data_IF_341842326409
#
_entry.id   IF_341842326409
#
_cell.length_a   1.000
_cell.length_b   1.000
_cell.length_c   1.000
_cell.angle_alpha   90.00
_cell.angle_beta   90.00
_cell.angle_gamma   90.00
#
_symmetry.space_group_name_H-M   'P 1'
#
loop_
_entity.id
_entity.type
_entity.pdbx_description
1 polymer ?
#
# COMPACT_ATOMS: atom_id res chain seq x y z
N UNK A 1 -10.87 -4.14 -19.63
CA UNK A 1 -11.91 -3.96 -18.24
C UNK A 1 -13.47 -5.01 -18.87
N UNK A 2 -13.86 -5.58 -17.51
CA UNK A 2 -15.15 -7.15 -17.98
C UNK A 2 -14.22 -8.33 -17.91
N UNK A 3 -13.34 -8.25 -16.95
CA UNK A 3 -12.30 -9.73 -16.96
C UNK A 3 -13.44 -10.75 -15.87
N UNK A 4 -14.72 -10.08 -15.44
CA UNK A 4 -15.47 -11.07 -14.09
C UNK A 4 -14.59 -10.88 -12.75
N UNK A 5 -13.70 -10.32 -12.53
CA UNK A 5 -12.58 -10.74 -11.57
C UNK A 5 -12.43 -9.18 -11.23
N UNK A 6 -11.83 -7.87 -11.64
CA UNK A 6 -11.40 -7.02 -10.68
C UNK A 6 -12.71 -5.79 -10.98
N UNK A 7 -12.49 -5.00 -10.16
CA UNK A 7 -13.07 -3.88 -10.11
C UNK A 7 -12.82 -2.82 -9.55
N UNK A 8 -13.43 -1.38 -10.10
CA UNK A 8 -12.85 -0.35 -8.80
C UNK A 8 -14.28 0.24 -8.30
N UNK A 9 -14.49 0.21 -7.18
CA UNK A 9 -15.40 0.43 -6.77
C UNK A 9 -15.50 2.03 -6.17
N UNK A 10 -16.48 3.11 -6.13
CA UNK A 10 -16.35 4.32 -5.71
C UNK A 10 -17.83 4.86 -4.95
N UNK A 11 -18.12 4.80 -3.55
CA UNK A 11 -19.14 5.48 -2.99
C UNK A 11 -18.83 6.52 -2.53
N UNK A 12 -20.14 7.30 -2.13
CA UNK A 12 -20.79 8.35 -1.54
C UNK A 12 -21.98 8.39 -0.71
N UNK A 13 -21.82 8.64 0.91
CA UNK A 13 -22.80 8.75 1.50
C UNK A 13 -23.62 10.36 1.40
N UNK A 14 -24.89 9.98 1.84
CA UNK A 14 -25.78 11.43 1.96
C UNK A 14 -24.74 12.90 2.60
N UNK A 15 -23.84 12.39 3.70
CA UNK A 15 -23.24 13.40 3.96
C UNK A 15 -21.95 13.31 3.45
N UNK A 16 -21.52 12.96 1.97
CA UNK A 16 -20.89 13.58 1.15
C UNK A 16 -19.71 12.87 1.67
N UNK A 17 -19.50 12.04 2.39
CA UNK A 17 -17.97 10.85 2.93
C UNK A 17 -18.14 10.30 1.79
N UNK A 18 -16.38 10.45 1.02
CA UNK A 18 -16.39 9.21 0.01
C UNK A 18 -15.79 8.05 0.66
N UNK A 19 -15.65 7.19 -0.29
CA UNK A 19 -14.79 6.02 -0.14
C UNK A 19 -14.73 4.99 -1.58
N UNK A 20 -13.50 4.76 -1.62
CA UNK A 20 -13.03 3.73 -2.52
C UNK A 20 -12.50 2.71 -2.38
N UNK A 21 -12.70 1.69 -3.33
CA UNK A 21 -12.45 -0.11 -2.77
C UNK A 21 -11.90 -0.06 -3.89
N UNK A 22 -11.12 -1.55 -4.14
CA UNK A 22 -10.09 -1.97 -5.48
C UNK A 22 -10.68 -3.71 -4.83
N UNK A 23 -11.56 -4.27 -6.00
CA UNK A 23 -12.01 -5.75 -5.84
C UNK A 23 -11.36 -6.50 -6.69
N UNK A 24 -11.05 -7.47 -6.51
CA UNK A 24 -9.64 -8.55 -6.99
C UNK A 24 -10.20 -10.15 -6.60
N UNK A 25 -10.09 -11.09 -7.62
CA UNK A 25 -10.42 -12.41 -7.05
C UNK A 25 -12.41 -12.82 -7.06
N UNK A 26 -12.68 -11.88 -8.05
CA UNK A 26 -14.27 -12.02 -7.95
C UNK A 26 -14.97 -11.28 -6.68
N UNK A 27 -14.04 -11.77 -5.45
CA UNK A 27 -14.68 -11.76 -4.26
C UNK A 27 -13.96 -10.58 -3.28
N UNK A 28 -12.89 -10.66 -3.22
CA UNK A 28 -11.74 -9.84 -2.28
C UNK A 28 -11.75 -8.96 -2.81
N UNK A 29 -11.35 -7.72 -2.00
CA UNK A 29 -11.60 -6.05 -1.36
C UNK A 29 -10.30 -5.85 -0.94
N UNK A 30 -9.75 -4.66 -1.41
CA UNK A 30 -8.52 -3.98 -0.94
C UNK A 30 -9.05 -2.24 -0.64
N UNK A 31 -9.40 -2.13 0.91
CA UNK A 31 -10.02 -1.39 1.02
C UNK A 31 -9.24 -0.10 1.69
N UNK A 32 -7.59 -0.58 1.53
CA UNK A 32 -6.71 0.64 1.66
C UNK A 32 -6.12 1.12 -0.10
N UNK A 33 -6.41 0.92 -0.87
CA UNK A 33 -6.46 1.42 -2.28
C UNK A 33 -7.04 2.67 -1.94
N UNK A 34 -6.71 3.77 -2.38
CA UNK A 34 -6.68 5.38 -2.47
C UNK A 34 -6.69 5.87 -3.81
N UNK A 35 -7.86 6.22 -4.40
CA UNK A 35 -8.09 6.70 -5.18
C UNK A 35 -7.98 8.07 -5.98
N UNK A 36 -7.77 9.29 -6.62
CA UNK A 36 -7.60 10.53 -6.65
C UNK A 36 -8.86 10.89 -7.52
N UNK A 37 -10.32 11.26 -7.22
CA UNK A 37 -11.62 11.21 -7.79
C UNK A 37 -12.36 12.90 -7.33
N UNK A 38 -13.12 13.28 -7.34
CA UNK A 38 -14.32 14.17 -6.98
C UNK A 38 -15.23 13.38 -6.76
N UNK A 39 -16.32 14.07 -5.75
CA UNK A 39 -17.55 12.82 -5.36
C UNK A 39 -18.43 14.59 -4.76
N UNK A 40 -19.46 14.62 -4.91
CA UNK A 40 -20.46 15.37 -3.99
C UNK A 40 -21.69 15.19 -3.59
N UNK A 41 -22.75 15.48 -2.63
CA UNK A 41 -24.12 14.68 -1.90
C UNK A 41 -24.34 15.82 -1.78
N UNK A 42 -25.71 16.10 -2.52
CA UNK A 42 -26.49 17.35 -1.67
C UNK A 42 -28.23 17.14 -1.53
N UNK A 43 -28.43 17.18 -0.24
CA UNK A 43 -29.72 16.87 0.16
C UNK A 43 -31.19 18.01 0.13
N UNK A 44 -31.82 17.45 -0.61
CA UNK A 44 -33.39 18.30 -0.83
C UNK A 44 -34.30 18.01 -0.03
N UNK A 45 -35.71 18.83 -0.66
CA UNK A 45 -37.19 18.12 -0.13
C UNK A 45 -37.36 16.84 -0.60
N UNK A 46 -36.27 16.32 -1.65
CA UNK A 46 -37.31 15.18 -2.37
C UNK A 46 -35.87 13.96 -2.02
N UNK A 47 -35.09 14.48 -1.38
CA UNK A 47 -34.07 13.25 -0.74
C UNK A 47 -33.02 13.62 -0.58
N UNK A 48 -31.79 12.81 -1.73
CA UNK A 48 -30.40 13.49 -1.70
C UNK A 48 -30.24 12.97 -3.22
N UNK A 49 -29.46 13.48 -3.72
CA UNK A 49 -28.53 13.25 -4.64
C UNK A 49 -26.68 13.07 -4.50
N UNK A 50 -26.11 12.11 -5.89
CA UNK A 50 -24.58 12.58 -5.51
C UNK A 50 -24.08 12.41 -6.93
N UNK A 51 -23.16 13.16 -7.06
CA UNK A 51 -22.21 13.53 -8.23
C UNK A 51 -20.81 12.43 -7.84
N UNK A 52 -20.64 11.77 -8.97
CA UNK A 52 -19.05 11.77 -9.32
C UNK A 52 -18.56 11.79 -10.06
N UNK A 53 -17.23 12.26 -10.05
CA UNK A 53 -16.04 12.45 -11.06
C UNK A 53 -14.95 11.35 -11.13
N UNK A 54 -14.77 10.40 -11.77
CA UNK A 54 -13.58 9.40 -11.76
C UNK A 54 -13.28 9.83 -13.12
N UNK A 55 -11.52 10.09 -12.88
CA UNK A 55 -10.58 10.56 -13.84
C UNK A 55 -10.46 8.69 -14.70
N UNK A 56 -10.42 8.67 -15.93
CA UNK A 56 -10.35 7.64 -16.59
C UNK A 56 -8.49 7.32 -16.28
N UNK A 57 -7.66 8.25 -15.38
CA UNK A 57 -6.76 7.76 -15.07
C UNK A 57 -6.29 6.64 -14.31
N UNK A 58 -7.16 6.81 -13.24
CA UNK A 58 -7.48 6.11 -12.22
C UNK A 58 -7.97 4.32 -12.39
N UNK A 59 -8.54 4.30 -13.96
CA UNK A 59 -9.04 3.20 -14.20
C UNK A 59 -8.10 2.28 -14.95
N UNK A 60 -6.55 2.65 -14.80
CA UNK A 60 -5.82 1.28 -15.82
C UNK A 60 -6.73 0.71 -17.10
N UNK A 61 -6.89 1.23 -17.94
CA UNK A 61 -7.49 -0.17 -19.20
C UNK A 61 -6.65 0.39 -20.26
N UNK A 62 -6.83 -0.37 -21.11
CA UNK A 62 -6.14 0.06 -22.31
C UNK A 62 -7.07 0.48 -23.16
N UNK A 63 -7.06 1.43 -23.83
CA UNK A 63 -7.20 2.39 -24.84
C UNK A 63 -8.29 1.15 -26.16
N UNK A 64 -9.07 1.16 -26.45
CA UNK A 64 -10.00 0.46 -27.46
C UNK A 64 -10.99 1.55 -28.26
N UNK A 65 -10.96 1.58 -30.13
CA UNK A 65 -11.96 2.04 -30.20
C UNK A 65 -13.76 2.08 -29.79
N UNK A 66 -13.69 0.86 -29.88
CA UNK A 66 -14.89 0.48 -29.04
C UNK A 66 -14.66 -0.72 -27.98
N UNK A 67 -15.21 -0.15 -26.61
CA UNK A 67 -14.83 -0.52 -25.61
C UNK A 67 -16.02 -1.26 -24.49
N UNK A 68 -15.96 -2.43 -23.79
CA UNK A 68 -17.01 -2.92 -22.96
C UNK A 68 -16.14 -2.83 -21.63
N UNK A 69 -17.03 -2.20 -20.60
CA UNK A 69 -17.05 -2.62 -19.32
C UNK A 69 -18.01 -3.39 -18.55
N UNK A 70 -17.20 -4.02 -17.49
CA UNK A 70 -17.91 -4.35 -16.61
C UNK A 70 -18.76 -3.11 -15.53
N UNK A 71 -20.03 -3.09 -15.31
CA UNK A 71 -20.45 -1.98 -14.53
C UNK A 71 -21.43 -2.55 -13.72
N UNK A 72 -21.52 -1.81 -12.44
CA UNK A 72 -22.52 -2.15 -11.59
C UNK A 72 -22.92 -0.44 -10.76
N UNK A 73 -24.19 -0.51 -9.91
CA UNK A 73 -24.28 0.54 -8.91
C UNK A 73 -24.81 -0.13 -8.31
N UNK A 74 -25.03 -0.14 -7.17
CA UNK A 74 -26.18 -0.30 -6.20
C UNK A 74 -26.47 0.72 -4.94
N UNK A 75 -27.07 0.41 -4.23
CA UNK A 75 -27.39 1.16 -3.04
C UNK A 75 -28.17 0.86 -2.04
N UNK A 76 -27.00 1.19 -0.68
CA UNK A 76 -27.39 0.72 0.77
C UNK A 76 -27.97 1.46 1.50
N UNK A 77 -29.54 1.23 1.92
CA UNK A 77 -30.36 1.86 2.88
C UNK A 77 -30.11 1.37 4.44
N UNK A 78 -29.00 1.07 4.57
CA UNK A 78 -29.44 0.64 6.39
C UNK A 78 -30.07 1.09 7.57
N UNK A 79 -30.68 2.45 7.31
CA UNK A 79 -31.61 3.03 7.83
C UNK A 79 -33.56 2.57 7.20
N UNK A 80 -33.32 1.45 6.09
CA UNK A 80 -34.57 1.30 5.56
C UNK A 80 -34.48 -0.36 5.53
N UNK A 81 -34.76 -0.94 6.92
CA UNK A 81 -34.32 -2.20 7.09
C UNK A 81 -33.43 -2.83 6.08
N UNK A 82 -32.59 -2.53 6.32
CA UNK A 82 -30.90 -2.64 6.11
C UNK A 82 -31.41 -3.01 4.08
N UNK A 83 -32.23 -1.97 3.65
CA UNK A 83 -32.24 -2.53 1.73
C UNK A 83 -31.38 -2.31 1.35
N UNK A 84 -30.98 -3.28 -0.11
CA UNK A 84 -29.65 -3.14 -0.64
C UNK A 84 -30.81 -3.44 -1.81
N UNK A 85 -30.56 -1.62 -2.80
CA UNK A 85 -30.76 -1.99 -3.99
C UNK A 85 -29.91 -2.36 -5.03
N UNK A 86 -29.96 -3.07 -6.03
CA UNK A 86 -29.24 -3.34 -7.46
C UNK A 86 -29.33 -2.75 -8.77
N UNK A 87 -29.05 -2.27 -9.17
CA UNK A 87 -28.92 -2.11 -11.13
C UNK A 87 -28.98 -3.15 -11.63
N UNK A 88 -27.94 -4.34 -11.65
CA UNK A 88 -28.18 -6.03 -11.92
C UNK A 88 -28.71 -6.69 -10.90
N UNK A 89 -29.44 -7.70 -11.58
CA UNK A 89 -29.54 -8.92 -10.12
C UNK A 89 -28.56 -9.31 -9.91
N UNK A 90 -27.89 -9.54 -8.29
CA UNK A 90 -27.15 -10.22 -7.87
C UNK A 90 -27.87 -11.76 -7.31
N UNK A 91 -27.51 -12.59 -7.96
CA UNK A 91 -28.57 -13.89 -7.11
C UNK A 91 -27.73 -14.04 -5.64
N UNK A 92 -28.53 -13.96 -4.40
CA UNK A 92 -28.43 -14.52 -3.06
C UNK A 92 -27.37 -15.77 -3.28
N UNK A 93 -28.10 -16.80 -3.85
CA UNK A 93 -26.81 -17.80 -4.33
C UNK A 93 -25.78 -17.88 -4.87
N UNK A 94 -25.15 -16.76 -5.60
CA UNK A 94 -23.94 -16.82 -5.97
C UNK A 94 -22.86 -16.07 -5.42
N UNK A 95 -21.41 -16.62 -4.93
CA UNK A 95 -20.86 -16.20 -3.97
C UNK A 95 -20.03 -15.04 -4.50
N UNK A 96 -19.78 -14.91 -5.99
CA UNK A 96 -19.43 -13.82 -6.80
C UNK A 96 -20.24 -12.29 -6.76
N UNK A 97 -19.08 -11.13 -7.07
CA UNK A 97 -19.54 -10.24 -6.83
C UNK A 97 -19.15 -9.62 -7.83
N UNK A 98 -17.84 -9.70 -8.77
CA UNK A 98 -17.67 -8.65 -9.78
C UNK A 98 -17.98 -9.93 -11.22
N UNK A 99 -18.16 -10.76 -11.30
CA UNK A 99 -18.69 -11.74 -11.89
C UNK A 99 -20.11 -11.28 -12.21
N UNK A 100 -20.78 -10.87 -11.21
CA UNK A 100 -22.40 -10.96 -11.45
C UNK A 100 -22.65 -9.23 -11.57
N UNK A 101 -21.43 -8.13 -12.46
CA UNK A 101 -21.73 -6.82 -13.33
C UNK A 101 -22.38 -7.18 -14.44
N UNK A 102 -22.86 -5.79 -14.78
CA UNK A 102 -23.91 -5.83 -16.38
C UNK A 102 -22.92 -5.23 -17.08
N UNK A 103 -22.43 -5.77 -18.21
CA UNK A 103 -21.78 -5.17 -18.96
C UNK A 103 -22.08 -3.67 -20.50
N UNK A 104 -21.42 -2.49 -19.72
CA UNK A 104 -21.74 -1.19 -20.13
C UNK A 104 -20.98 -1.28 -21.35
N UNK A 105 -21.92 -0.78 -22.30
CA UNK A 105 -21.37 -0.61 -24.10
C UNK A 105 -21.25 0.83 -24.62
N UNK A 106 -21.30 0.99 -25.58
CA UNK A 106 -21.00 2.35 -26.29
C UNK A 106 -19.97 3.22 -25.74
N UNK A 107 -19.27 3.27 -25.00
CA UNK A 107 -17.47 3.65 -24.81
C UNK A 107 -16.88 3.82 -25.82
N UNK A 108 -17.20 5.25 -26.47
CA UNK A 108 -16.28 5.13 -27.57
C UNK A 108 -15.49 6.36 -27.85
N UNK A 109 -14.08 6.46 -27.83
CA UNK A 109 -13.05 7.31 -28.48
C UNK A 109 -12.77 7.76 -26.60
N UNK A 110 -12.83 7.04 -25.60
CA UNK A 110 -12.12 7.20 -24.42
C UNK A 110 -10.83 6.64 -24.07
N UNK A 111 -10.30 8.44 -24.31
CA UNK A 111 -8.87 8.00 -24.41
C UNK A 111 -8.56 8.00 -22.60
N UNK A 112 -7.48 7.53 -22.08
CA UNK A 112 -7.07 7.91 -21.08
C UNK A 112 -5.39 8.92 -20.80
N UNK A 113 -5.63 9.74 -20.02
CA UNK A 113 -4.63 10.90 -19.84
C UNK A 113 -3.56 9.74 -19.41
N UNK A 114 -2.36 9.82 -19.36
CA UNK A 114 -1.41 9.17 -19.29
C UNK A 114 -0.39 9.97 -18.34
N UNK A 115 -0.98 10.68 -17.36
CA UNK A 115 0.05 11.44 -16.55
C UNK A 115 0.78 10.62 -15.90
N UNK A 116 2.18 11.74 -15.63
CA UNK A 116 3.10 11.75 -14.24
C UNK A 116 2.82 12.39 -13.26
N UNK A 117 2.47 11.57 -12.50
CA UNK A 117 2.28 12.27 -11.03
C UNK A 117 4.06 12.22 -10.47
N UNK A 118 4.18 13.40 -9.81
CA UNK A 118 5.73 13.41 -9.46
C UNK A 118 5.04 14.25 -8.16
N UNK A 119 5.07 13.49 -6.94
CA UNK A 119 4.72 13.95 -5.22
C UNK A 119 6.22 14.16 -4.13
N UNK A 120 6.93 15.08 -4.27
CA UNK A 120 7.77 15.27 -3.66
C UNK A 120 7.70 15.86 -2.23
N UNK A 121 8.49 15.60 -0.93
CA UNK A 121 7.96 15.57 0.17
C UNK A 121 9.01 15.77 0.92
N UNK A 122 8.70 16.57 2.11
CA UNK A 122 9.88 16.83 3.19
C UNK A 122 9.24 16.21 4.68
N UNK A 123 10.10 15.50 5.41
CA UNK A 123 9.56 15.25 6.83
C UNK A 123 10.83 16.38 7.55
N UNK A 124 10.40 16.77 8.82
CA UNK A 124 11.28 17.00 9.41
C UNK A 124 10.78 16.69 11.23
N UNK A 125 11.75 15.84 12.12
CA UNK A 125 10.94 15.17 13.38
C UNK A 125 12.28 15.70 14.14
N UNK A 126 11.34 16.43 15.60
CA UNK A 126 12.27 16.78 16.32
C UNK A 126 11.79 15.84 17.51
N UNK A 127 12.42 14.86 18.07
CA UNK A 127 12.30 14.14 19.63
C UNK A 127 13.13 15.10 20.58
N UNK A 128 12.19 15.34 21.74
CA UNK A 128 12.54 16.16 22.68
C UNK A 128 12.35 15.41 24.31
N UNK A 129 13.21 14.47 24.70
CA UNK A 129 13.31 14.23 26.01
C UNK A 129 14.62 14.38 26.82
N UNK A 130 14.16 14.26 28.08
CA UNK A 130 15.52 14.35 29.17
C UNK A 130 15.87 12.82 29.15
N UNK A 131 15.57 11.97 28.82
CA UNK A 131 16.05 10.51 28.40
C UNK A 131 16.32 10.52 27.16
N UNK A 132 16.93 11.31 26.15
CA UNK A 132 17.87 11.11 24.95
C UNK A 132 19.10 12.05 25.54
N UNK A 133 19.32 12.46 26.87
CA UNK A 133 20.69 12.90 27.96
C UNK A 133 20.93 11.79 27.99
N UNK A 134 22.41 11.06 27.16
CA UNK A 134 23.21 10.13 27.70
C UNK A 134 24.22 10.79 27.93
N UNK A 135 25.81 10.22 28.53
CA UNK A 135 26.97 10.66 28.51
C UNK A 135 27.68 11.00 26.76
N UNK A 136 26.97 10.50 26.39
CA UNK A 136 27.94 10.30 24.30
C UNK A 136 26.59 11.18 23.70
N UNK A 137 25.16 11.62 24.43
CA UNK A 137 24.46 12.35 23.60
C UNK A 137 23.98 13.54 24.46
N UNK A 138 24.44 14.66 24.43
CA UNK A 138 24.39 15.45 25.50
C UNK A 138 23.19 16.41 25.19
N UNK A 139 22.25 16.28 24.30
CA UNK A 139 21.53 16.93 23.82
C UNK A 139 20.73 16.32 24.42
N UNK A 140 19.25 17.27 24.29
CA UNK A 140 17.88 16.86 25.20
C UNK A 140 17.11 16.39 23.66
N UNK A 141 17.44 16.67 22.79
CA UNK A 141 16.59 16.57 21.34
C UNK A 141 17.17 15.74 20.23
N UNK A 142 17.02 15.07 19.47
CA UNK A 142 17.46 14.87 17.96
C UNK A 142 16.32 15.08 17.17
N UNK A 143 16.95 15.89 15.78
CA UNK A 143 16.15 16.63 14.76
C UNK A 143 16.79 15.08 13.41
N UNK A 144 15.84 15.25 13.22
CA UNK A 144 15.83 14.40 11.55
C UNK A 144 15.19 15.30 10.47
N UNK A 145 15.84 15.47 9.30
CA UNK A 145 15.05 16.31 8.44
C UNK A 145 15.58 15.07 6.70
N UNK A 146 14.42 14.81 6.45
CA UNK A 146 14.48 13.40 5.24
C UNK A 146 13.98 14.57 3.88
N UNK A 147 13.66 14.24 2.73
CA UNK A 147 13.34 14.49 1.63
C UNK A 147 12.70 13.92 0.70
N UNK A 148 12.26 13.01 -0.04
CA UNK A 148 12.33 12.06 -1.18
C UNK A 148 10.77 12.76 -2.05
N UNK A 149 10.62 11.62 -2.88
CA UNK A 149 9.56 11.72 -3.88
C UNK A 149 9.36 10.32 -4.12
N UNK A 150 7.95 10.87 -4.52
CA UNK A 150 7.04 9.69 -5.52
C UNK A 150 6.59 10.11 -6.61
N UNK A 151 6.47 8.64 -7.54
CA UNK A 151 6.26 9.09 -9.14
C UNK A 151 5.68 7.64 -9.26
N UNK A 152 4.74 8.55 -9.93
CA UNK A 152 3.91 7.76 -10.50
C UNK A 152 3.37 7.70 -11.84
N UNK A 153 3.26 6.79 -13.02
CA UNK A 153 2.95 6.46 -14.37
C UNK A 153 2.46 5.48 -15.03
N UNK A 154 0.94 5.98 -15.19
CA UNK A 154 0.42 4.99 -16.01
C UNK A 154 0.69 4.66 -17.85
N UNK A 155 0.86 3.93 -18.23
CA UNK A 155 1.27 3.59 -19.56
C UNK A 155 -0.05 3.34 -19.96
N UNK A 156 -0.10 3.55 -21.61
CA UNK A 156 -1.64 3.48 -22.63
C UNK A 156 -1.68 1.67 -22.40
N UNK A 157 -0.80 0.64 -22.03
CA UNK A 157 -1.00 -0.82 -22.48
C UNK A 157 -1.41 -1.46 -21.08
N UNK A 158 -1.61 0.10 -20.25
CA UNK A 158 -2.42 -1.06 -19.32
C UNK A 158 -1.14 -1.64 -17.70
N UNK A 159 0.31 -1.21 -18.29
CA UNK A 159 0.82 -1.14 -17.16
C UNK A 159 1.00 -0.05 -16.22
N UNK A 160 1.10 0.21 -14.95
CA UNK A 160 1.52 1.33 -13.78
C UNK A 160 2.91 1.36 -13.52
N UNK A 161 4.10 2.34 -13.51
CA UNK A 161 5.36 2.26 -12.90
C UNK A 161 4.83 3.16 -11.94
N UNK A 162 5.02 2.62 -10.47
CA UNK A 162 5.39 3.34 -9.45
C UNK A 162 6.62 2.94 -8.76
N UNK A 163 7.33 4.55 -8.37
CA UNK A 163 8.36 4.39 -7.61
C UNK A 163 8.90 5.26 -6.82
N UNK A 164 9.61 5.29 -5.50
CA UNK A 164 9.69 6.05 -3.90
C UNK A 164 11.39 5.94 -4.08
N UNK A 165 11.84 7.13 -4.10
CA UNK A 165 13.22 7.59 -3.81
C UNK A 165 13.26 8.11 -1.96
N UNK A 166 13.69 7.59 -1.22
CA UNK A 166 14.00 7.35 0.30
C UNK A 166 12.91 7.56 1.21
N UNK A 167 11.49 6.82 0.69
CA UNK A 167 10.20 6.64 0.91
C UNK A 167 10.21 7.15 3.03
N UNK A 168 9.10 8.01 3.12
CA UNK A 168 8.60 7.91 4.75
C UNK A 168 7.66 7.23 4.82
N UNK A 169 7.83 6.26 5.59
CA UNK A 169 6.75 5.20 6.09
C UNK A 169 6.40 5.49 7.67
N UNK A 170 7.30 6.80 7.91
CA UNK A 170 6.88 6.94 9.63
C UNK A 170 5.35 7.45 9.72
N UNK A 171 4.78 7.83 8.78
CA UNK A 171 3.26 8.03 8.75
C UNK A 171 2.14 7.41 8.51
N UNK A 172 2.11 5.75 8.18
CA UNK A 172 1.72 4.54 8.30
C UNK A 172 1.35 4.45 9.65
N UNK A 173 -0.05 3.91 10.37
CA UNK A 173 -0.71 3.48 11.52
C UNK A 173 0.21 1.84 11.98
N UNK A 174 0.45 2.92 13.66
CA UNK A 174 1.59 1.83 14.35
C UNK A 174 0.77 0.57 14.28
N UNK A 175 1.32 -0.32 14.17
CA UNK A 175 0.71 -2.15 14.03
C UNK A 175 0.10 -1.74 15.88
N UNK A 176 -1.09 -2.91 15.53
CA UNK A 176 -1.36 -3.39 16.79
C UNK A 176 -0.44 -4.00 17.64
N UNK A 177 -0.33 -4.13 18.98
CA UNK A 177 0.63 -4.79 19.97
C UNK A 177 -0.07 -6.02 20.11
N UNK A 178 0.71 -7.39 19.44
CA UNK A 178 -0.21 -8.93 19.61
C UNK A 178 1.23 -9.35 19.97
N UNK A 179 0.61 -10.68 20.87
CA UNK A 179 1.37 -11.42 22.01
C UNK A 179 1.50 -12.89 20.85
N UNK A 180 2.05 -12.98 19.64
CA UNK A 180 2.41 -13.69 18.59
C UNK A 180 3.37 -15.55 19.52
N UNK A 181 2.26 -16.20 20.62
CA UNK A 181 3.22 -17.17 21.31
C UNK A 181 3.56 -18.42 20.30
N UNK A 182 3.34 -18.22 18.99
CA UNK A 182 3.59 -19.58 18.16
C UNK A 182 4.92 -19.29 17.55
N UNK A 183 5.56 -20.40 16.41
CA UNK A 183 6.69 -20.28 16.05
C UNK A 183 6.87 -20.09 14.65
N UNK A 184 5.43 -18.93 14.39
CA UNK A 184 5.15 -18.04 12.57
C UNK A 184 5.03 -17.18 13.05
N UNK A 185 5.46 -15.95 11.89
CA UNK A 185 5.60 -15.28 11.67
C UNK A 185 4.09 -14.73 11.97
N UNK A 186 4.07 -13.20 12.53
CA UNK A 186 2.49 -12.15 12.42
C UNK A 186 2.51 -11.79 11.71
N UNK A 187 1.85 -11.76 10.25
CA UNK A 187 1.32 -10.82 9.27
C UNK A 187 0.66 -9.76 9.87
N UNK A 188 1.32 -8.51 9.37
CA UNK A 188 -0.38 -7.25 9.34
C UNK A 188 -0.70 -6.72 8.00
N UNK A 189 -1.20 -6.19 7.76
CA UNK A 189 -1.72 -5.64 6.73
C UNK A 189 -0.96 -4.92 6.83
N UNK A 190 -0.39 -4.66 5.27
CA UNK A 190 0.49 -3.47 4.41
C UNK A 190 -0.39 -2.17 4.55
N UNK A 191 -0.11 -1.11 5.33
CA UNK A 191 -0.32 0.10 4.77
C UNK A 191 0.44 1.51 4.26
N UNK A 192 1.41 1.21 3.86
CA UNK A 192 2.24 2.29 2.67
C UNK A 192 1.87 1.83 1.91
N UNK A 193 1.39 3.13 0.89
CA UNK A 193 0.51 3.48 -0.55
C UNK A 193 1.24 2.42 -1.67
N UNK A 194 2.59 2.96 -1.37
CA UNK A 194 3.94 2.48 -2.16
C UNK A 194 3.65 0.62 -2.17
N UNK A 195 3.63 -0.06 -1.20
CA UNK A 195 3.24 -1.30 -1.35
C UNK A 195 1.74 -2.42 -1.94
N UNK A 196 0.74 -0.99 -1.05
CA UNK A 196 -0.20 -1.40 -1.43
C UNK A 196 -1.01 -1.34 -2.65
N UNK A 197 -0.42 -0.34 -3.43
CA UNK A 197 -0.81 -0.29 -4.89
C UNK A 197 -0.38 -1.25 -5.52
N UNK A 198 -1.17 -2.34 -6.71
CA UNK A 198 -1.36 -3.44 -7.53
C UNK A 198 -0.87 -4.30 -6.49
N UNK A 199 -0.88 -4.41 -5.35
CA UNK A 199 -0.54 -5.63 -4.18
C UNK A 199 -0.54 -6.70 -4.72
N UNK A 200 -2.37 -7.13 -5.32
CA UNK A 200 -2.84 -7.94 -5.82
C UNK A 200 -2.42 -8.52 -6.72
N UNK A 201 -1.16 -8.13 -7.68
CA UNK A 201 -0.84 -8.74 -8.93
C UNK A 201 0.47 -8.92 -8.41
N UNK A 202 1.06 -8.98 -7.26
CA UNK A 202 2.78 -9.13 -6.77
C UNK A 202 1.76 -9.89 -5.86
N UNK A 203 1.13 -10.29 -4.76
CA UNK A 203 0.94 -11.53 -4.12
C UNK A 203 0.70 -12.75 -4.42
N UNK A 204 1.48 -13.26 -3.83
CA UNK A 204 1.20 -15.06 -3.89
C UNK A 204 0.94 -15.85 -2.64
N UNK A 205 -0.60 -15.84 -2.87
CA UNK A 205 -0.85 -16.99 -1.77
C UNK A 205 -0.57 -18.67 -2.27
N UNK A 206 0.04 -18.87 -0.99
CA UNK A 206 0.37 -20.12 -1.09
C UNK A 206 -0.22 -20.85 0.05
N UNK A 207 -1.05 -20.51 0.46
CA UNK A 207 -2.59 -20.85 1.20
C UNK A 207 -3.66 -21.43 0.47
N UNK A 208 -4.17 -22.91 0.54
CA UNK A 208 -5.22 -23.71 0.39
C UNK A 208 -6.10 -23.55 1.27
N UNK A 209 -7.25 -23.18 1.81
CA UNK A 209 -8.25 -23.12 2.58
C UNK A 209 -8.60 -21.86 3.50
N UNK A 210 -9.43 -21.77 4.45
CA UNK A 210 -9.86 -20.69 5.21
C UNK A 210 -8.92 -20.58 6.54
N UNK A 211 -8.83 -19.57 7.38
CA UNK A 211 -7.91 -19.37 8.61
C UNK A 211 -6.19 -18.97 8.62
N UNK A 212 -5.76 -19.14 9.29
CA UNK A 212 -4.09 -18.88 9.15
C UNK A 212 -3.14 -18.98 8.34
N UNK A 213 -3.52 -20.63 7.67
CA UNK A 213 -2.78 -21.00 6.90
C UNK A 213 -3.17 -20.41 5.07
N UNK A 214 -4.08 -19.90 5.20
CA UNK A 214 -4.18 -18.99 3.93
C UNK A 214 -3.69 -17.67 3.21
N UNK A 215 -2.86 -16.82 4.99
CA UNK A 215 -2.18 -16.00 4.52
C UNK A 215 -1.12 -16.24 4.56
N UNK A 216 -0.16 -17.13 3.87
CA UNK A 216 0.55 -17.77 3.83
C UNK A 216 1.05 -17.12 2.52
N UNK A 217 2.18 -15.99 2.37
CA UNK A 217 2.72 -15.46 1.00
C UNK A 217 4.28 -15.56 0.81
N UNK A 218 4.19 -15.89 -0.04
CA UNK A 218 5.47 -16.02 -0.45
C UNK A 218 6.27 -14.84 -0.37
N UNK A 219 5.96 -13.69 -0.49
CA UNK A 219 6.17 -12.70 0.03
C UNK A 219 5.73 -11.01 0.69
N UNK A 220 6.64 -11.12 1.65
CA UNK A 220 5.91 -9.89 2.77
C UNK A 220 6.87 -9.05 3.16
N UNK A 221 5.71 -7.66 2.21
CA UNK A 221 6.45 -6.32 1.62
C UNK A 221 7.04 -5.66 3.21
N UNK A 222 6.42 -5.94 4.31
CA UNK A 222 6.98 -5.48 5.92
C UNK A 222 7.73 -5.69 6.10
N UNK A 223 9.02 -6.57 5.59
CA UNK A 223 10.56 -6.92 5.83
C UNK A 223 11.05 -5.89 5.12
N UNK A 224 10.57 -5.14 4.25
CA UNK A 224 11.48 -4.22 3.49
C UNK A 224 11.47 -2.62 4.53
N UNK A 225 12.45 -2.53 5.25
CA UNK A 225 12.91 -1.22 5.91
C UNK A 225 12.27 -1.59 7.58
N UNK A 226 12.06 -3.00 7.60
CA UNK A 226 11.88 -3.70 9.40
C UNK A 226 13.15 -2.59 10.26
N UNK A 227 13.00 -3.28 11.23
CA UNK A 227 14.09 -2.69 12.34
C UNK A 227 15.22 -3.72 11.90
N UNK A 228 16.69 -3.53 11.98
CA UNK A 228 17.74 -4.23 11.94
C UNK A 228 17.49 -5.72 12.80
N UNK A 229 18.51 -6.84 11.93
CA UNK A 229 17.52 -7.73 13.21
C UNK A 229 19.29 -8.73 13.72
N UNK A 230 20.08 -7.80 13.36
CA UNK A 230 21.38 -8.00 13.88
C UNK A 230 21.85 -7.68 14.77
N UNK A 231 22.42 -8.03 16.05
CA UNK A 231 22.74 -7.22 17.10
C UNK A 231 24.31 -6.86 16.60
N UNK A 232 24.86 -6.15 17.43
CA UNK A 232 25.75 -4.92 17.20
C UNK A 232 27.01 -5.81 17.81
N UNK A 233 28.06 -6.42 16.85
CA UNK A 233 29.00 -7.04 17.25
C UNK A 233 29.62 -5.93 18.19
N UNK A 234 30.17 -6.29 19.08
CA UNK A 234 30.89 -5.69 19.70
C UNK A 234 32.71 -6.39 20.17
N UNK A 235 33.63 -5.44 20.82
CA UNK A 235 35.19 -5.74 21.18
C UNK A 235 34.89 -6.83 22.42
N UNK A 236 34.83 -8.23 22.06
CA UNK A 236 34.89 -8.85 23.53
C UNK A 236 36.04 -8.74 25.03
N UNK A 237 37.30 -7.74 24.08
CA UNK A 237 38.22 -7.13 25.17
C UNK A 237 37.78 -5.76 26.06
N UNK A 238 36.23 -5.23 25.73
CA UNK A 238 36.21 -3.88 26.58
C UNK A 238 35.13 -4.08 26.88
N UNK A 239 34.72 -3.40 27.66
CA UNK A 239 33.45 -3.22 28.49
C UNK A 239 32.32 -1.83 27.61
N UNK A 240 30.97 -2.45 27.40
CA UNK A 240 30.42 -1.96 26.92
C UNK A 240 29.36 -1.04 27.77
N UNK A 241 29.31 0.37 27.72
CA UNK A 241 29.00 1.46 27.92
C UNK A 241 27.45 1.91 27.42
N UNK A 242 27.33 1.92 25.84
CA UNK A 242 25.79 1.91 25.09
C UNK A 242 26.13 1.80 24.21
N UNK A 243 24.90 1.04 23.33
CA UNK A 243 24.56 0.60 22.14
C UNK A 243 23.57 1.51 21.31
N UNK A 244 23.69 2.39 20.48
CA UNK A 244 22.76 3.19 19.75
C UNK A 244 22.28 1.97 18.42
N UNK A 245 21.43 1.67 18.12
CA UNK A 245 20.74 1.44 16.53
C UNK A 245 19.75 1.90 16.20
N UNK A 246 19.38 2.34 15.23
CA UNK A 246 18.53 2.16 14.14
C UNK A 246 17.07 1.47 14.68
N UNK A 247 15.91 2.35 14.49
CA UNK A 247 14.98 1.57 14.77
C UNK A 247 14.19 0.87 13.53
N UNK A 248 14.40 1.50 12.48
CA UNK A 248 14.73 0.88 11.21
C UNK A 248 15.49 0.83 10.09
N UNK A 249 15.21 0.05 9.03
CA UNK A 249 16.48 0.11 8.07
C UNK A 249 15.44 0.85 6.79
N UNK A 250 16.46 2.32 6.60
CA UNK A 250 16.12 2.51 5.57
C UNK A 250 16.31 2.21 3.94
N UNK A 251 15.23 2.33 3.50
CA UNK A 251 14.73 2.03 2.36
C UNK A 251 15.47 3.34 1.62
N UNK A 252 16.05 3.07 0.35
CA UNK A 252 17.01 4.03 -0.34
C UNK A 252 15.72 4.45 -1.57
N UNK A 253 15.10 3.19 -2.11
CA UNK A 253 14.14 3.62 -2.92
C UNK A 253 13.44 2.25 -3.18
N UNK A 254 12.54 2.21 -4.09
CA UNK A 254 11.95 1.25 -4.70
C UNK A 254 10.97 1.36 -6.39
N UNK A 255 10.82 0.55 -6.80
CA UNK A 255 10.42 0.63 -8.05
C UNK A 255 9.23 -0.51 -8.61
N UNK A 256 8.43 -0.51 -8.49
CA UNK A 256 7.36 -1.40 -9.08
C UNK A 256 6.48 -1.03 -10.60
N UNK A 257 6.61 -2.27 -11.50
CA UNK A 257 5.73 -2.17 -12.75
C UNK A 257 4.75 -3.03 -12.56
N UNK A 258 3.11 -2.75 -12.56
CA UNK A 258 2.60 -3.61 -12.26
C UNK A 258 1.15 -3.69 -13.43
N UNK A 259 0.36 -4.06 -13.64
CA UNK A 259 -0.82 -4.09 -14.80
C UNK A 259 -1.05 -5.35 -15.34
N UNK A 260 -2.40 -5.06 -16.55
CA UNK A 260 -2.73 -6.19 -17.30
C UNK A 260 -2.84 -5.62 -18.74
N UNK A 261 -1.97 -6.64 -19.25
CA UNK A 261 -1.88 -6.39 -20.94
C UNK A 261 -3.15 -5.97 -21.59
N UNK A 262 -3.16 -6.03 -22.60
CA UNK A 262 -4.42 -6.24 -24.03
C UNK A 262 -4.70 -7.56 -23.68
N UNK A 263 -4.07 -8.59 -23.95
CA UNK A 263 -4.55 -9.88 -24.04
C UNK A 263 -4.82 -10.81 -22.98
N UNK A 264 -4.89 -9.49 -21.65
CA UNK A 264 -5.00 -10.63 -20.12
C UNK A 264 -4.12 -11.19 -19.18
N UNK A 265 -2.95 -10.95 -20.11
CA UNK A 265 -1.56 -11.68 -19.06
C UNK A 265 -1.36 -10.35 -17.93
N UNK A 266 -1.21 -10.94 -16.58
CA UNK A 266 -0.97 -10.11 -15.55
C UNK A 266 0.39 -10.33 -15.42
N UNK A 267 1.38 -8.94 -15.46
CA UNK A 267 2.19 -8.60 -15.02
C UNK A 267 2.73 -7.75 -13.68
N UNK A 268 3.76 -8.03 -12.70
CA UNK A 268 4.21 -7.37 -12.03
C UNK A 268 5.88 -7.87 -11.79
N UNK A 269 6.75 -6.62 -11.38
CA UNK A 269 7.76 -6.28 -11.03
C UNK A 269 7.96 -5.81 -10.05
N UNK A 270 9.06 -6.11 -8.92
CA UNK A 270 8.87 -4.98 -8.00
C UNK A 270 10.67 -5.38 -7.65
N UNK A 271 11.39 -4.42 -7.09
CA UNK A 271 12.21 -3.76 -6.92
C UNK A 271 12.70 -2.56 -5.71
N UNK A 272 13.09 -3.30 -4.50
CA UNK A 272 13.43 -2.52 -3.23
C UNK A 272 15.09 -2.85 -2.68
N UNK A 273 15.48 -1.64 -2.75
CA UNK A 273 16.47 -1.44 -2.01
C UNK A 273 16.56 -0.69 -0.99
N UNK A 274 17.40 -1.67 0.13
CA UNK A 274 17.25 -0.86 1.54
C UNK A 274 18.77 -0.51 2.17
N UNK A 275 19.01 0.32 2.73
CA UNK A 275 20.52 0.72 3.04
C UNK A 275 21.28 -0.16 3.91
N UNK A 276 22.31 0.17 4.10
CA UNK A 276 23.37 -0.71 5.45
C UNK A 276 23.19 0.15 6.44
N UNK A 277 22.62 -0.50 8.00
CA UNK A 277 22.89 0.24 8.68
C UNK A 277 23.76 0.02 9.77
N UNK A 278 24.05 0.88 10.51
CA UNK A 278 25.33 0.58 11.11
C UNK A 278 24.70 1.01 12.47
N UNK A 279 25.25 0.33 13.74
CA UNK A 279 25.09 0.64 15.04
C UNK A 279 26.21 1.52 15.89
N UNK A 280 25.90 2.59 16.83
CA UNK A 280 27.10 3.08 17.40
C UNK A 280 27.25 2.71 18.74
N UNK A 281 28.53 1.75 19.19
CA UNK A 281 28.98 1.19 20.03
C UNK A 281 30.03 1.92 21.04
N UNK A 282 29.52 2.67 21.80
CA UNK A 282 30.38 3.04 22.92
C UNK A 282 31.16 2.26 24.13
N UNK A 283 32.10 2.51 24.15
CA UNK A 283 33.08 1.55 25.39
C UNK A 283 33.24 2.97 26.70
N UNK A 284 33.78 1.72 27.66
CA UNK A 284 34.23 2.68 28.78
C UNK A 284 35.70 3.17 28.58
N UNK A 285 36.33 2.74 28.03
CA UNK A 285 37.77 3.36 27.48
C UNK A 285 37.87 4.78 26.88
N UNK A 286 36.56 5.09 26.11
CA UNK A 286 36.15 6.13 25.66
C UNK A 286 36.50 6.10 23.59
N UNK A 287 36.80 4.93 23.75
CA UNK A 287 36.62 4.25 22.10
C UNK A 287 35.12 4.03 21.53
N UNK A 288 34.84 4.04 20.78
CA UNK A 288 33.53 3.64 19.94
C UNK A 288 33.80 3.01 18.50
N UNK A 289 32.75 1.84 17.94
CA UNK A 289 32.77 0.95 16.61
C UNK A 289 31.33 1.33 16.01
N UNK A 290 31.28 1.23 15.16
CA UNK A 290 30.31 1.48 14.09
C UNK A 290 29.94 0.10 13.27
N UNK A 291 29.78 -1.16 13.93
CA UNK A 291 29.34 -2.79 13.29
C UNK A 291 27.86 -2.22 12.91
N UNK A 292 28.17 -3.30 11.60
CA UNK A 292 26.86 -3.41 10.71
C UNK A 292 26.20 -4.34 11.02
N UNK A 293 24.50 -3.65 11.54
CA UNK A 293 23.76 -3.80 12.10
C UNK A 293 22.38 -4.76 11.19
N UNK A 294 22.41 -3.72 9.72
CA UNK A 294 21.76 -4.51 8.79
C UNK A 294 22.70 -4.30 7.15
N UNK A 295 22.90 -5.50 6.39
CA UNK A 295 23.73 -5.75 5.19
C UNK A 295 22.48 -4.48 4.65
N UNK A 296 23.38 -4.10 3.47
CA UNK A 296 22.52 -3.56 2.02
C UNK A 296 21.78 -4.49 1.29
N UNK A 297 20.76 -4.15 0.82
CA UNK A 297 19.88 -5.70 1.12
C UNK A 297 18.52 -5.11 -0.08
N UNK A 298 18.50 -5.95 -1.35
CA UNK A 298 17.79 -5.83 -2.19
C UNK A 298 16.58 -6.89 -2.29
N UNK A 299 15.44 -6.55 -2.67
CA UNK A 299 14.84 -7.38 -2.75
C UNK A 299 13.85 -7.25 -3.74
N UNK A 300 13.94 -8.54 -4.57
CA UNK A 300 13.22 -8.06 -6.10
C UNK A 300 11.95 -9.52 -6.09
N UNK A 301 11.01 -8.92 -6.57
CA UNK A 301 9.95 -9.74 -6.82
C UNK A 301 9.30 -9.98 -8.43
N UNK A 302 8.91 -11.25 -8.97
CA UNK A 302 8.60 -11.23 -10.97
C UNK A 302 7.76 -11.79 -10.72
N UNK A 303 6.56 -11.70 -11.18
CA UNK A 303 5.04 -12.76 -11.13
C UNK A 303 4.65 -12.47 -12.75
#
# INVERSE_FOLDING_TARGET
YNDNRTAFEFGINAAGVLHDIRRFDDDNADWDWDAVWDGAAHIDEQGWTAEWRIPFSELRFTSSPDMEWGFHFYREAPNYDNEVSLWNHWPRSNDGIVSNFGTLTGLKNVQTANPVYVIPYGVGRADISENLKTDHHPEKYDILARIGADIRYSSPIGLTLNATINPDFGQVEADPADYNLTNFETYFREKRTFFVEGANILQFSLGFGDGDMAYNTLFYTRRIGRTPITSAQTDDNKEVNEIQSPNETHILGAAKLTGKTASGISIGVMDALTAEETATVYYDDGTKDHPVVEPLTNYGLVR
#
